data_IF_349847737511
#
_entry.id   IF_349847737511
#
_cell.length_a   1.000
_cell.length_b   1.000
_cell.length_c   1.000
_cell.angle_alpha   90.00
_cell.angle_beta   90.00
_cell.angle_gamma   90.00
#
_symmetry.space_group_name_H-M   'P 1'
#
loop_
_entity.id
_entity.type
_entity.pdbx_description
1 polymer ?
#
# COMPACT_ATOMS: atom_id res chain seq x y z
N UNK A 1 -11.07 -1.17 -12.77
CA UNK A 1 -12.14 -0.39 -11.88
C UNK A 1 -13.68 -0.49 -12.44
N UNK A 2 -14.10 0.00 -13.29
CA UNK A 2 -15.78 0.14 -13.79
C UNK A 2 -15.69 -1.61 -13.50
N UNK A 3 -15.56 -2.92 -13.89
CA UNK A 3 -15.69 -4.20 -13.87
C UNK A 3 -15.84 -4.16 -12.17
N UNK A 4 -15.31 -3.39 -11.34
CA UNK A 4 -15.76 -3.61 -9.57
C UNK A 4 -16.38 -2.94 -9.02
N UNK A 5 -17.77 -2.07 -9.87
CA UNK A 5 -18.71 -1.08 -9.53
C UNK A 5 -18.00 0.29 -9.22
N UNK A 6 -16.64 0.41 -9.60
CA UNK A 6 -15.89 2.22 -9.48
C UNK A 6 -16.04 2.63 -10.70
N UNK A 7 -17.17 3.39 -11.68
CA UNK A 7 -17.43 3.89 -12.99
C UNK A 7 -16.22 5.34 -12.91
N UNK A 8 -16.16 5.92 -11.48
CA UNK A 8 -15.41 7.08 -11.53
C UNK A 8 -14.20 6.98 -11.46
N UNK A 9 -13.81 5.68 -11.27
CA UNK A 9 -11.85 5.34 -10.67
C UNK A 9 -11.08 5.89 -12.44
N UNK A 10 -10.33 6.78 -11.64
CA UNK A 10 -9.31 7.23 -12.52
C UNK A 10 -7.63 6.76 -12.43
N UNK A 11 -7.65 5.60 -13.70
CA UNK A 11 -6.27 4.82 -13.56
C UNK A 11 -5.35 5.68 -14.68
N UNK A 12 -3.39 5.74 -13.78
CA UNK A 12 -3.04 6.67 -14.69
C UNK A 12 -1.42 5.93 -14.53
N UNK A 13 -1.18 5.65 -15.39
CA UNK A 13 0.58 5.17 -16.20
C UNK A 13 1.42 6.07 -15.05
N UNK A 14 2.20 5.54 -14.10
CA UNK A 14 2.96 6.67 -13.19
C UNK A 14 4.34 6.77 -14.37
N UNK A 15 5.07 8.04 -14.39
CA UNK A 15 6.30 7.61 -14.82
C UNK A 15 7.35 6.70 -14.90
N UNK A 16 6.91 5.70 -13.78
CA UNK A 16 7.82 4.42 -13.54
C UNK A 16 7.45 2.78 -14.43
N UNK A 17 7.92 2.59 -15.10
CA UNK A 17 7.90 1.65 -16.06
C UNK A 17 7.29 0.07 -15.39
N UNK A 18 6.11 -0.15 -15.42
CA UNK A 18 5.61 -1.32 -14.75
C UNK A 18 4.81 -1.03 -13.37
N UNK A 19 4.72 0.00 -13.36
CA UNK A 19 3.97 1.07 -12.23
C UNK A 19 2.84 1.77 -12.43
N UNK A 20 1.51 1.65 -11.86
CA UNK A 20 -0.16 2.49 -12.88
C UNK A 20 -0.57 2.61 -10.54
N UNK A 21 -1.13 3.29 -11.01
CA UNK A 21 -1.67 4.10 -10.06
C UNK A 21 -3.47 4.01 -10.61
N UNK A 22 -4.03 3.57 -9.36
CA UNK A 22 -5.76 3.36 -9.47
C UNK A 22 -5.94 4.41 -8.55
N UNK A 23 -6.59 5.75 -8.58
CA UNK A 23 -7.65 6.68 -7.55
C UNK A 23 -9.26 6.16 -7.84
N UNK A 24 -9.69 5.45 -6.63
CA UNK A 24 -11.27 5.01 -6.62
C UNK A 24 -11.87 5.94 -5.21
N UNK A 25 -13.06 6.01 -5.57
CA UNK A 25 -14.22 6.65 -4.66
C UNK A 25 -14.38 5.52 -3.68
N UNK A 26 -13.61 4.08 -3.41
CA UNK A 26 -14.03 3.16 -2.55
C UNK A 26 -12.95 3.28 -1.31
N UNK A 27 -13.36 2.81 -0.28
CA UNK A 27 -12.44 2.18 0.39
C UNK A 27 -11.04 1.50 -0.12
N UNK A 28 -9.72 1.41 -0.34
CA UNK A 28 -8.78 0.78 -0.89
C UNK A 28 -9.06 -0.81 -0.35
N UNK A 29 -9.18 -0.99 0.35
CA UNK A 29 -9.40 -2.39 0.93
C UNK A 29 -10.89 -3.15 0.89
N UNK A 30 -11.73 -2.33 0.48
CA UNK A 30 -12.90 -2.94 -0.61
C UNK A 30 -12.78 -2.98 -2.11
N UNK A 31 -11.96 -2.27 -2.52
CA UNK A 31 -11.65 -2.46 -3.91
C UNK A 31 -10.35 -3.57 -4.05
N UNK A 32 -9.73 -3.82 -3.30
CA UNK A 32 -8.54 -5.33 -2.84
C UNK A 32 -9.27 -6.24 -3.14
N UNK A 33 -10.54 -5.91 -2.13
CA UNK A 33 -11.66 -7.65 -2.03
C UNK A 33 -12.29 -7.54 -3.02
N UNK A 34 -12.79 -6.89 -3.39
CA UNK A 34 -13.39 -6.90 -5.16
C UNK A 34 -12.72 -7.30 -6.23
N UNK A 35 -11.56 -6.84 -6.50
CA UNK A 35 -10.42 -7.12 -7.43
C UNK A 35 -10.02 -8.52 -7.27
N UNK A 36 -9.69 -9.33 -5.71
CA UNK A 36 -9.27 -10.25 -5.55
C UNK A 36 -10.79 -11.40 -6.16
N UNK A 37 -11.72 -11.20 -5.67
CA UNK A 37 -12.95 -11.73 -6.46
C UNK A 37 -12.75 -12.06 -7.86
N UNK A 38 -12.62 -10.70 -8.51
CA UNK A 38 -12.73 -10.63 -10.24
C UNK A 38 -11.18 -11.37 -10.57
N UNK A 39 -10.46 -11.60 -9.95
CA UNK A 39 -9.06 -12.49 -10.60
C UNK A 39 -9.54 -14.17 -9.97
N UNK A 40 -10.12 -14.65 -9.22
CA UNK A 40 -10.76 -15.58 -9.29
C UNK A 40 -11.44 -16.25 -10.71
N UNK A 41 -12.44 -14.80 -10.01
CA UNK A 41 -13.39 -15.24 -11.71
C UNK A 41 -12.91 -15.25 -12.94
N UNK A 42 -11.72 -13.99 -13.16
CA UNK A 42 -11.28 -14.27 -14.85
C UNK A 42 -10.08 -13.93 -14.30
N UNK A 43 -8.83 -14.69 -14.37
CA UNK A 43 -7.41 -14.72 -13.78
C UNK A 43 -6.97 -14.13 -14.93
N UNK A 44 -7.50 -14.50 -16.47
CA UNK A 44 -6.93 -14.35 -17.48
C UNK A 44 -6.57 -12.31 -17.87
N UNK A 45 -7.71 -11.91 -17.43
CA UNK A 45 -7.64 -10.33 -17.28
C UNK A 45 -6.15 -10.05 -16.69
N UNK A 46 -5.80 -10.59 -15.48
CA UNK A 46 -4.63 -9.67 -14.31
C UNK A 46 -3.23 -10.67 -15.15
N UNK A 47 -2.86 -10.94 -16.24
CA UNK A 47 -2.28 -12.03 -16.64
C UNK A 47 -0.75 -10.95 -16.74
N UNK A 48 -0.69 -9.95 -16.84
CA UNK A 48 0.64 -8.84 -16.80
C UNK A 48 0.10 -7.54 -15.21
N UNK A 49 -0.54 -8.50 -14.68
CA UNK A 49 -0.09 -7.77 -13.04
C UNK A 49 0.00 -8.17 -11.96
N UNK A 50 1.39 -7.92 -11.40
CA UNK A 50 2.16 -8.69 -10.78
C UNK A 50 1.57 -8.56 -9.37
N UNK A 51 1.50 -7.68 -8.57
CA UNK A 51 0.65 -7.10 -7.39
C UNK A 51 -0.11 -6.22 -7.45
N UNK A 52 -1.07 -5.95 -6.54
CA UNK A 52 -1.71 -5.18 -6.31
C UNK A 52 -1.82 -4.60 -4.68
N UNK A 53 -1.70 -3.18 -4.14
CA UNK A 53 -1.42 -2.69 -2.73
C UNK A 53 -2.32 -1.83 -2.79
N UNK A 54 -2.39 -1.80 -1.44
CA UNK A 54 -4.14 -1.10 -1.03
C UNK A 54 -3.06 0.52 -0.37
N UNK A 55 -3.78 1.85 -1.02
CA UNK A 55 -2.71 2.63 -0.62
C UNK A 55 -4.08 3.84 0.00
N UNK A 56 -3.63 4.39 1.50
CA UNK A 56 -5.05 4.50 2.26
C UNK A 56 -4.72 6.89 2.25
N UNK A 57 -3.58 6.67 2.14
CA UNK A 57 -3.28 8.28 2.41
C UNK A 57 -2.26 8.50 0.58
N UNK A 58 -2.43 9.58 -0.01
CA UNK A 58 -1.21 10.13 -0.58
C UNK A 58 -0.85 11.80 0.01
N UNK A 59 0.63 11.79 0.29
CA UNK A 59 1.57 12.96 0.57
C UNK A 59 2.50 13.52 -0.52
N UNK A 60 2.96 14.59 -0.42
CA UNK A 60 4.22 14.94 -0.77
C UNK A 60 5.14 14.08 -0.30
N UNK A 61 6.39 13.49 -1.06
CA UNK A 61 7.46 13.39 -0.66
C UNK A 61 8.75 13.94 0.34
N UNK A 62 8.23 14.16 1.07
CA UNK A 62 8.32 14.79 2.55
C UNK A 62 8.57 14.23 3.40
N UNK A 63 9.56 14.04 4.55
CA UNK A 63 9.50 13.29 5.80
C UNK A 63 8.88 13.87 7.06
N UNK A 64 8.23 14.83 7.01
CA UNK A 64 7.11 15.49 8.07
C UNK A 64 5.57 15.10 7.25
N UNK A 65 5.67 15.02 5.71
CA UNK A 65 4.55 14.77 5.53
C UNK A 65 4.07 13.07 5.87
N UNK A 66 4.86 12.77 5.79
CA UNK A 66 4.97 11.29 5.51
C UNK A 66 4.50 10.43 6.89
N UNK A 67 5.62 11.23 7.70
CA UNK A 67 5.44 11.06 9.78
C UNK A 67 4.14 11.38 10.08
N UNK A 68 3.61 12.38 9.25
CA UNK A 68 1.89 12.75 9.81
C UNK A 68 1.01 11.82 9.30
N UNK A 69 1.09 11.42 7.74
CA UNK A 69 0.10 10.46 7.64
C UNK A 69 0.22 9.07 8.31
N UNK A 70 1.66 8.56 8.71
CA UNK A 70 1.90 7.19 8.95
C UNK A 70 1.37 7.41 10.97
N UNK A 71 1.32 8.66 10.96
CA UNK A 71 0.41 8.46 12.55
C UNK A 71 -0.46 8.54 12.59
N UNK A 72 -1.17 9.10 11.45
CA UNK A 72 -2.95 9.51 11.69
C UNK A 72 -3.62 7.99 11.20
N UNK A 73 -2.84 7.16 10.41
CA UNK A 73 -2.65 5.79 10.81
C UNK A 73 -2.77 4.85 11.44
N UNK A 74 -1.39 5.39 12.92
CA UNK A 74 -0.98 4.53 13.90
C UNK A 74 -2.09 3.85 14.39
N UNK A 75 -3.45 4.57 14.52
CA UNK A 75 -4.80 4.00 15.21
C UNK A 75 -4.96 2.97 14.94
N UNK A 76 -4.09 2.19 13.87
CA UNK A 76 -5.14 1.12 13.21
C UNK A 76 -4.11 -0.47 13.28
N UNK A 77 -3.63 0.12 13.85
CA UNK A 77 -2.56 -0.96 14.69
C UNK A 77 -3.11 -1.02 16.39
N UNK A 78 -3.16 -2.07 16.54
CA UNK A 78 -4.09 -2.37 17.81
C UNK A 78 -2.89 -2.47 19.05
N UNK A 79 -3.03 -1.94 20.32
CA UNK A 79 -2.35 -1.78 21.36
C UNK A 79 -1.10 -3.10 21.80
N UNK A 80 -2.13 -4.81 21.55
CA UNK A 80 -1.28 -5.93 21.61
C UNK A 80 -0.94 -6.63 19.83
N UNK A 81 -1.11 -5.87 18.78
CA UNK A 81 -0.42 -5.96 17.35
C UNK A 81 1.06 -5.60 17.23
N UNK A 82 1.74 -6.32 16.82
CA UNK A 82 2.92 -5.95 15.90
C UNK A 82 3.16 -5.06 14.55
N UNK A 83 3.72 -4.52 14.58
CA UNK A 83 3.92 -4.40 12.98
C UNK A 83 5.49 -4.25 12.44
N UNK A 84 5.75 -3.73 11.29
CA UNK A 84 7.10 -3.38 10.69
C UNK A 84 6.77 -2.10 9.77
N UNK A 85 7.59 -1.53 9.75
CA UNK A 85 7.54 -0.45 8.49
C UNK A 85 8.48 -1.38 7.29
N UNK A 86 7.72 -0.96 6.33
CA UNK A 86 7.96 -1.25 5.23
C UNK A 86 8.08 -0.14 3.79
N UNK A 87 9.36 0.07 3.49
CA UNK A 87 9.18 1.12 2.65
C UNK A 87 9.90 0.59 1.01
N UNK A 88 9.48 1.04 0.20
CA UNK A 88 9.19 0.74 -1.30
C UNK A 88 9.84 1.97 -1.90
N UNK A 89 10.79 2.64 -3.01
CA UNK A 89 10.93 3.77 -3.29
C UNK A 89 11.86 3.83 -4.98
N UNK A 90 10.76 4.86 -5.45
CA UNK A 90 11.43 4.77 -6.93
C UNK A 90 11.58 6.61 -6.65
N UNK A 91 12.90 6.73 -8.04
CA UNK A 91 12.72 8.31 -8.28
C UNK A 91 12.72 9.22 -7.30
N UNK A 92 13.28 8.69 -5.98
CA UNK A 92 13.99 9.33 -4.48
C UNK A 92 15.45 9.58 -4.18
N UNK A 93 15.44 10.54 -3.88
CA UNK A 93 17.13 10.25 -2.98
C UNK A 93 16.76 10.59 -1.53
N UNK A 94 16.01 10.56 -0.82
CA UNK A 94 15.62 10.06 0.40
C UNK A 94 16.28 8.74 0.86
N UNK A 95 16.86 8.32 2.25
CA UNK A 95 17.33 7.40 2.81
C UNK A 95 16.33 6.36 3.02
N UNK A 96 16.31 5.49 3.25
CA UNK A 96 15.19 4.15 3.61
C UNK A 96 15.51 4.45 5.11
N UNK A 97 16.63 4.81 5.89
CA UNK A 97 16.55 4.75 7.15
C UNK A 97 15.79 5.98 7.90
N UNK A 98 16.21 7.17 7.04
CA UNK A 98 15.81 8.84 7.41
C UNK A 98 14.12 8.26 7.64
N UNK A 99 13.37 7.74 6.56
CA UNK A 99 12.10 7.22 6.81
C UNK A 99 11.59 6.39 7.49
N UNK A 100 12.35 5.06 7.78
CA UNK A 100 11.67 4.35 8.81
C UNK A 100 12.09 4.86 10.46
N UNK A 101 12.86 5.30 10.39
CA UNK A 101 13.13 6.09 11.68
C UNK A 101 12.08 7.41 12.46
N UNK A 102 11.43 8.12 11.37
CA UNK A 102 11.02 9.29 11.68
C UNK A 102 9.78 8.69 11.96
N UNK A 103 9.08 7.83 11.01
CA UNK A 103 7.61 6.83 11.15
C UNK A 103 7.65 5.76 11.78
N UNK A 104 8.63 5.11 12.97
CA UNK A 104 8.60 3.98 13.66
C UNK A 104 8.68 4.93 15.38
N UNK A 105 9.69 6.46 15.34
CA UNK A 105 9.79 6.96 16.30
C UNK A 105 8.26 7.35 17.28
N UNK A 106 7.01 7.60 16.39
CA UNK A 106 5.99 8.24 16.66
C UNK A 106 4.84 7.18 16.75
N UNK A 107 5.49 5.82 16.52
CA UNK A 107 4.25 4.69 16.29
C UNK A 107 4.20 3.82 18.18
N UNK A 108 3.84 3.71 18.71
CA UNK A 108 4.01 3.25 20.26
C UNK A 108 3.18 1.91 20.31
N UNK A 109 3.82 1.21 19.36
CA UNK A 109 3.49 -0.11 19.29
C UNK A 109 4.53 -1.35 19.10
N UNK A 110 3.95 -2.76 19.26
CA UNK A 110 5.58 -3.57 19.25
C UNK A 110 6.08 -3.94 18.02
N UNK A 111 7.26 -3.84 18.02
CA UNK A 111 7.82 -4.00 16.63
C UNK A 111 8.28 -5.06 16.10
N UNK A 112 7.52 -5.89 15.13
CA UNK A 112 8.45 -7.38 14.85
C UNK A 112 8.68 -7.40 13.12
N UNK A 113 10.43 -7.06 12.60
CA UNK A 113 10.34 -7.36 11.49
C UNK A 113 10.50 -8.36 10.77
N UNK A 114 9.86 -9.49 11.48
CA UNK A 114 9.87 -11.05 10.83
C UNK A 114 8.58 -11.39 10.15
N UNK A 115 7.31 -11.07 11.42
CA UNK A 115 6.02 -11.75 11.56
C UNK A 115 5.04 -10.65 12.14
N UNK A 116 5.02 -9.29 11.65
CA UNK A 116 3.88 -8.79 12.27
C UNK A 116 2.62 -9.11 11.63
N UNK A 117 1.84 -8.49 12.58
CA UNK A 117 0.25 -8.49 12.75
C UNK A 117 -0.48 -7.59 11.23
N UNK A 118 0.47 -6.31 11.49
CA UNK A 118 0.20 -5.02 10.33
C UNK A 118 1.79 -4.53 9.64
N UNK A 119 1.67 -4.26 8.38
CA UNK A 119 2.69 -3.16 8.08
C UNK A 119 2.68 -2.22 7.45
N UNK A 120 3.34 -0.87 8.36
CA UNK A 120 3.10 0.28 8.09
C UNK A 120 3.96 0.49 6.59
N UNK A 121 3.07 0.46 5.25
CA UNK A 121 3.71 0.61 4.49
C UNK A 121 4.05 2.18 3.77
N UNK A 122 5.22 2.57 3.38
CA UNK A 122 5.46 3.72 2.86
C UNK A 122 5.66 3.16 1.25
N UNK A 123 5.05 3.55 -0.07
CA UNK A 123 5.64 3.59 -1.16
C UNK A 123 5.71 4.60 -1.84
N UNK A 124 7.14 5.20 -2.29
CA UNK A 124 7.51 6.56 -3.01
C UNK A 124 7.90 6.29 -3.93
N UNK A 125 7.24 7.39 -5.12
CA UNK A 125 7.11 7.33 -6.62
C UNK A 125 7.56 8.68 -6.89
N UNK A 126 8.62 8.70 -7.13
CA UNK A 126 8.87 10.54 -7.88
C UNK A 126 8.39 11.33 -6.00
N UNK A 127 7.65 12.77 -6.55
CA UNK A 127 7.67 13.47 -5.73
C UNK A 127 6.23 13.42 -4.85
N UNK A 128 5.82 12.40 -4.58
CA UNK A 128 4.63 11.57 -4.00
C UNK A 128 4.62 10.28 -3.41
N UNK A 129 4.48 10.15 -2.42
CA UNK A 129 4.36 9.24 -1.35
C UNK A 129 2.68 8.23 -0.64
N UNK A 130 2.79 7.47 -0.86
CA UNK A 130 1.80 6.91 -0.65
C UNK A 130 1.71 6.09 0.69
N UNK A 131 1.41 6.00 1.74
CA UNK A 131 1.32 5.68 2.71
C UNK A 131 0.06 4.31 3.40
N UNK A 132 0.13 3.23 4.19
CA UNK A 132 -1.21 2.59 4.34
C UNK A 132 -0.67 1.57 5.20
N UNK A 133 -1.51 1.06 6.50
CA UNK A 133 -1.69 0.19 7.69
C UNK A 133 -2.09 -0.84 6.72
N UNK A 134 -1.51 -1.98 6.35
CA UNK A 134 -2.14 -3.11 5.79
C UNK A 134 -1.45 -4.30 6.78
N UNK A 135 -2.53 -5.28 6.11
CA UNK A 135 -2.21 -6.76 6.45
C UNK A 135 -1.36 -7.58 5.24
N UNK A 136 -0.17 -8.72 5.40
CA UNK A 136 0.23 -9.43 4.39
C UNK A 136 -0.86 -9.68 3.53
N UNK A 137 -2.46 -10.23 4.18
CA UNK A 137 -3.20 -10.40 3.22
C UNK A 137 -4.05 -9.51 2.22
N UNK A 138 -3.80 -8.25 2.48
CA UNK A 138 -4.25 -7.22 2.02
C UNK A 138 -3.46 -6.64 0.56
N UNK A 139 -2.64 -7.40 0.31
CA UNK A 139 -1.62 -7.48 -1.04
C UNK A 139 -2.27 -8.22 -1.56
N UNK A 140 -2.68 -8.21 -3.17
CA UNK A 140 -3.03 -9.41 -3.96
C UNK A 140 -1.60 -9.47 -4.63
N UNK A 141 -1.32 -10.66 -4.71
CA UNK A 141 -0.03 -11.64 -5.58
C UNK A 141 -0.81 -12.15 -6.41
N UNK A 142 -0.82 -11.78 -7.39
CA UNK A 142 -1.52 -12.66 -8.62
C UNK A 142 -1.06 -14.08 -8.66
N UNK A 143 0.03 -14.10 -8.55
CA UNK A 143 1.05 -15.58 -9.04
C UNK A 143 1.04 -16.74 -7.97
N UNK A 144 0.25 -15.87 -6.87
CA UNK A 144 0.16 -16.84 -5.44
C UNK A 144 -1.31 -17.30 -5.21
N UNK A 145 -2.56 -15.94 -6.19
CA UNK A 145 -3.56 -16.23 -5.44
C UNK A 145 -4.22 -16.93 -7.25
N UNK A 146 -3.42 -17.13 -8.38
CA UNK A 146 -3.72 -18.35 -9.52
C UNK A 146 -3.59 -19.58 -8.64
N UNK A 147 -2.51 -19.91 -7.34
CA UNK A 147 -2.27 -21.39 -7.44
C UNK A 147 -3.47 -22.08 -5.64
N UNK A 148 -4.24 -20.62 -5.51
CA UNK A 148 -5.16 -21.23 -4.13
C UNK A 148 -6.32 -21.42 -4.75
#
# INVERSE_FOLDING_TARGET
MGEIGDPVATVVKTNVSGLISARTAFNPFEAIRRLRRLLHDRPYEFRYTLRIIPIERVVGTDLDEIQHAAIGLASKIEKDETFRVTVEKRFTELHRQDIVEVVAAKVERKVDLHRPDKILLVEIVGELAGVSVIRARDIISVMREKLL
#
